data_IF_942841166175
#
_entry.id   IF_942841166175
#
_cell.length_a   1.000
_cell.length_b   1.000
_cell.length_c   1.000
_cell.angle_alpha   90.00
_cell.angle_beta   90.00
_cell.angle_gamma   90.00
#
_symmetry.space_group_name_H-M   'P 1'
#
loop_
_entity.id
_entity.type
_entity.pdbx_description
1 polymer ?
#
# COMPACT_ATOMS: atom_id res chain seq x y z
N UNK A 1 -11.58 0.34 -16.58
CA UNK A 1 -11.95 -1.31 -16.60
C UNK A 1 -12.52 -1.11 -14.73
N UNK A 2 -13.43 -2.27 -14.89
CA UNK A 2 -14.43 -2.54 -13.94
C UNK A 2 -13.57 -3.78 -12.95
N UNK A 3 -13.59 -3.76 -11.84
CA UNK A 3 -13.13 -4.63 -10.44
C UNK A 3 -14.47 -5.99 -10.45
N UNK A 4 -14.38 -6.94 -10.98
CA UNK A 4 -15.72 -7.72 -10.77
C UNK A 4 -15.34 -8.82 -8.90
N UNK A 5 -13.60 -9.31 -8.81
CA UNK A 5 -13.87 -9.73 -8.25
C UNK A 5 -13.67 -9.43 -6.63
N UNK A 6 -14.19 -8.22 -6.40
CA UNK A 6 -14.80 -8.04 -5.04
C UNK A 6 -13.20 -6.69 -4.43
N UNK A 7 -13.83 -6.20 -3.57
CA UNK A 7 -12.42 -4.89 -2.84
C UNK A 7 -11.53 -5.61 -2.45
N UNK A 8 -11.15 -6.54 -2.43
CA UNK A 8 -9.93 -7.17 -2.03
C UNK A 8 -8.87 -7.17 -2.75
N UNK A 9 -9.65 -7.05 -3.88
CA UNK A 9 -8.32 -6.63 -5.29
C UNK A 9 -8.62 -5.26 -5.23
N UNK A 10 -8.94 -4.58 -4.69
CA UNK A 10 -8.99 -3.01 -5.30
C UNK A 10 -7.41 -2.35 -5.12
N UNK A 11 -6.96 -1.46 -5.66
CA UNK A 11 -5.15 -1.24 -5.91
C UNK A 11 -4.86 -1.09 -4.63
N UNK A 12 -5.56 -0.25 -3.63
CA UNK A 12 -4.76 0.16 -2.50
C UNK A 12 -4.47 -0.92 -1.71
N UNK A 13 -5.76 -2.13 -1.65
CA UNK A 13 -4.92 -3.93 -0.92
C UNK A 13 -4.07 -4.53 -1.52
N UNK A 14 -4.27 -4.47 -3.11
CA UNK A 14 -3.31 -5.18 -3.36
C UNK A 14 -1.75 -4.64 -3.65
N UNK A 15 -1.94 -3.21 -3.71
CA UNK A 15 -0.52 -2.10 -3.34
C UNK A 15 0.09 -2.56 -2.03
N UNK A 16 -1.05 -2.49 -1.04
CA UNK A 16 -0.94 -2.70 0.74
C UNK A 16 -0.12 -4.68 0.65
N UNK A 17 -0.51 -5.35 0.46
CA UNK A 17 0.37 -6.79 0.34
C UNK A 17 1.33 -6.65 -0.60
N UNK A 18 1.77 -6.38 -1.68
CA UNK A 18 3.11 -5.96 -2.31
C UNK A 18 4.17 -5.41 -1.48
N UNK A 19 3.67 -4.31 -0.74
CA UNK A 19 4.65 -3.34 0.10
C UNK A 19 4.75 -4.30 1.15
N UNK A 20 3.94 -4.65 1.59
CA UNK A 20 4.09 -5.73 2.85
C UNK A 20 4.83 -7.04 2.77
N UNK A 21 5.02 -7.87 1.53
CA UNK A 21 5.59 -8.79 1.26
C UNK A 21 7.32 -8.05 1.05
N UNK A 22 7.11 -7.04 0.41
CA UNK A 22 8.76 -6.28 0.31
C UNK A 22 9.11 -5.23 1.51
N UNK A 23 8.86 -5.03 2.13
CA UNK A 23 9.42 -4.91 3.68
C UNK A 23 9.74 -5.95 4.56
N UNK A 24 8.80 -7.44 4.58
CA UNK A 24 9.01 -8.35 5.18
C UNK A 24 10.86 -8.99 4.58
N UNK A 25 10.77 -9.05 3.93
CA UNK A 25 12.28 -9.21 3.19
C UNK A 25 13.48 -8.33 2.85
N UNK A 26 12.84 -7.04 2.69
CA UNK A 26 13.77 -6.37 2.43
C UNK A 26 14.95 -6.10 3.79
N UNK A 27 15.08 -6.34 4.94
CA UNK A 27 16.11 -6.47 5.92
C UNK A 27 17.18 -7.37 5.33
N UNK A 28 16.84 -8.37 4.90
CA UNK A 28 17.05 -9.72 4.97
C UNK A 28 18.14 -9.56 3.67
N UNK A 29 18.13 -8.89 2.50
CA UNK A 29 18.74 -8.57 1.60
C UNK A 29 20.34 -7.88 1.04
N UNK A 30 20.99 -8.22 0.66
CA UNK A 30 22.44 -7.38 0.40
C UNK A 30 21.94 -6.02 -0.53
N UNK A 31 23.03 -5.08 -0.16
CA UNK A 31 22.53 -3.68 -0.66
C UNK A 31 22.45 -3.79 -1.94
N UNK A 32 22.96 -4.64 -2.73
CA UNK A 32 23.83 -4.16 -4.55
C UNK A 32 22.60 -5.04 -4.88
N UNK A 33 21.40 -6.40 -4.27
CA UNK A 33 20.65 -7.25 -4.89
C UNK A 33 19.51 -6.69 -4.47
N UNK A 34 19.66 -5.91 -3.78
CA UNK A 34 18.18 -5.20 -2.91
C UNK A 34 16.93 -4.82 -4.12
N UNK A 35 17.30 -4.01 -4.95
CA UNK A 35 16.87 -3.40 -5.68
C UNK A 35 16.12 -4.33 -7.07
N UNK A 36 16.76 -5.11 -7.40
CA UNK A 36 16.38 -6.27 -7.86
C UNK A 36 15.47 -6.89 -7.34
N UNK A 37 16.05 -7.90 -6.13
CA UNK A 37 15.12 -8.48 -5.16
C UNK A 37 13.30 -8.41 -4.79
N UNK A 38 13.38 -6.89 -4.84
CA UNK A 38 12.14 -6.06 -4.01
C UNK A 38 11.40 -6.17 -5.43
N UNK A 39 12.01 -6.04 -6.94
CA UNK A 39 11.11 -5.27 -7.88
C UNK A 39 11.09 -7.44 -8.42
N UNK A 40 11.80 -8.51 -7.93
CA UNK A 40 11.69 -9.48 -8.49
C UNK A 40 10.26 -10.52 -7.76
N UNK A 41 10.56 -9.68 -5.63
CA UNK A 41 9.23 -9.88 -4.89
C UNK A 41 8.19 -9.64 -5.42
N UNK A 42 8.41 -8.30 -5.84
CA UNK A 42 6.77 -7.83 -6.10
C UNK A 42 6.08 -8.19 -7.41
N UNK A 43 6.75 -9.02 -8.57
CA UNK A 43 6.48 -9.19 -9.28
C UNK A 43 5.61 -10.70 -8.94
N UNK A 44 6.48 -11.57 -8.35
CA UNK A 44 5.66 -12.70 -7.93
C UNK A 44 4.62 -12.74 -7.06
N UNK A 45 4.48 -11.84 -6.27
CA UNK A 45 3.36 -11.33 -5.34
C UNK A 45 2.49 -10.61 -5.90
N UNK A 46 2.44 -9.88 -6.81
CA UNK A 46 1.23 -9.92 -8.30
C UNK A 46 1.07 -11.19 -8.72
N UNK A 47 1.79 -11.95 -9.69
CA UNK A 47 1.11 -13.35 -10.11
C UNK A 47 0.67 -14.05 -9.38
N UNK A 48 1.07 -13.68 -7.68
CA UNK A 48 -0.04 -14.78 -6.88
C UNK A 48 -1.35 -14.23 -6.59
N UNK A 49 -1.13 -12.63 -6.59
CA UNK A 49 -2.72 -12.35 -6.45
C UNK A 49 -3.31 -12.42 -7.94
N UNK A 50 -2.78 -12.23 -8.73
CA UNK A 50 -3.65 -12.25 -9.89
C UNK A 50 -4.40 -13.70 -10.12
N UNK A 51 -3.08 -15.25 -10.12
CA UNK A 51 -4.03 -16.33 -9.30
C UNK A 51 -5.44 -16.19 -9.11
N UNK A 52 -5.47 -15.95 -7.91
CA UNK A 52 -6.47 -15.74 -6.72
C UNK A 52 -7.34 -14.47 -7.61
N UNK A 53 -7.15 -13.63 -8.59
CA UNK A 53 -8.12 -12.57 -8.98
C UNK A 53 -8.67 -13.49 -10.19
N UNK A 54 -8.11 -13.92 -11.06
CA UNK A 54 -8.50 -14.69 -12.07
C UNK A 54 -9.34 -16.20 -11.60
N UNK A 55 -9.23 -16.78 -10.63
CA UNK A 55 -10.10 -17.69 -9.84
C UNK A 55 -11.46 -17.23 -9.30
N UNK A 56 -11.14 -15.81 -9.22
CA UNK A 56 -12.90 -14.72 -8.81
C UNK A 56 -13.57 -14.20 -9.79
N UNK A 57 -13.02 -14.20 -11.32
CA UNK A 57 -13.46 -13.69 -11.68
C UNK A 57 -13.30 -12.73 -12.38
N UNK A 58 -12.36 -12.34 -11.87
CA UNK A 58 -11.54 -10.88 -12.48
C UNK A 58 -11.77 -10.62 -14.02
N UNK A 59 -11.29 -9.07 -14.33
CA UNK A 59 -11.30 -8.75 -16.16
C UNK A 59 -9.84 -8.45 -16.23
N UNK A 60 -9.32 -9.01 -17.07
CA UNK A 60 -7.96 -9.02 -17.39
C UNK A 60 -7.48 -7.72 -18.02
N UNK A 61 -8.35 -7.11 -18.10
CA UNK A 61 -7.31 -5.42 -18.45
C UNK A 61 -7.69 -4.70 -17.26
N UNK A 62 -8.69 -4.77 -15.88
CA UNK A 62 -8.67 -3.86 -15.11
C UNK A 62 -7.51 -4.67 -14.08
N UNK A 63 -6.83 -6.05 -14.66
CA UNK A 63 -5.05 -6.27 -13.61
C UNK A 63 -3.92 -6.10 -14.77
N UNK A 64 -4.02 -6.20 -15.67
CA UNK A 64 -2.86 -4.96 -16.85
C UNK A 64 -2.82 -3.72 -16.04
N UNK A 65 -4.23 -2.60 -15.94
CA UNK A 65 -3.93 -1.64 -15.80
C UNK A 65 -3.25 -1.46 -13.81
N UNK A 66 -3.98 -2.39 -13.30
CA UNK A 66 -3.30 -2.64 -11.81
C UNK A 66 -2.10 -2.72 -11.70
N UNK A 67 -1.54 -3.53 -12.82
CA UNK A 67 -0.10 -3.92 -12.48
C UNK A 67 1.37 -3.43 -13.07
N UNK A 68 0.32 -2.50 -14.31
CA UNK A 68 1.27 -1.56 -14.72
C UNK A 68 1.23 -0.55 -13.97
N UNK A 69 0.65 0.11 -13.00
CA UNK A 69 0.94 1.15 -11.92
C UNK A 69 0.99 0.91 -11.01
N UNK A 70 1.05 -0.35 -10.07
CA UNK A 70 2.37 -1.01 -9.37
C UNK A 70 3.51 -0.58 -9.61
N UNK A 71 4.23 -1.44 -11.12
CA UNK A 71 4.97 -2.07 -11.42
C UNK A 71 5.78 -0.29 -11.89
N UNK A 72 5.41 0.26 -12.33
CA UNK A 72 5.73 2.22 -12.93
C UNK A 72 5.49 3.48 -12.24
N UNK A 73 4.66 3.30 -11.25
CA UNK A 73 4.54 4.22 -10.57
C UNK A 73 4.91 4.24 -8.94
N UNK A 74 4.51 3.10 -8.11
CA UNK A 74 4.59 2.29 -6.82
C UNK A 74 5.45 2.43 -6.18
N UNK A 75 6.06 1.29 -7.07
CA UNK A 75 7.49 0.60 -6.97
C UNK A 75 8.59 1.37 -7.15
N UNK A 76 8.84 1.86 -8.22
CA UNK A 76 10.53 3.16 -8.66
C UNK A 76 10.02 3.78 -7.81
N UNK A 77 9.16 4.45 -6.66
CA UNK A 77 9.15 5.30 -5.87
C UNK A 77 9.38 4.66 -4.20
N UNK A 78 8.93 3.09 -4.04
CA UNK A 78 9.66 2.42 -2.86
C UNK A 78 10.87 2.24 -2.82
N UNK A 79 10.99 1.44 -3.90
CA UNK A 79 12.51 0.53 -4.08
C UNK A 79 13.66 1.23 -3.22
N UNK A 80 14.03 2.92 -4.13
CA UNK A 80 15.09 3.46 -3.41
C UNK A 80 15.33 3.84 -2.36
N UNK A 81 13.63 4.15 -1.20
CA UNK A 81 13.20 4.68 -0.07
C UNK A 81 13.87 3.14 0.87
N UNK A 82 13.20 1.97 0.27
CA UNK A 82 13.15 0.39 0.64
C UNK A 82 14.96 0.56 0.69
N UNK A 83 15.57 0.73 -0.52
CA UNK A 83 17.36 0.61 0.42
C UNK A 83 17.91 1.56 0.71
N UNK A 84 17.24 3.02 1.11
CA UNK A 84 18.00 3.65 1.74
C UNK A 84 17.92 3.49 3.19
N UNK A 85 16.85 3.10 3.90
CA UNK A 85 16.13 2.68 4.95
C UNK A 85 17.08 1.73 5.71
N UNK A 86 16.90 0.47 4.68
CA UNK A 86 17.88 -0.70 4.69
C UNK A 86 19.41 0.00 5.07
N UNK A 87 19.88 0.62 4.50
CA UNK A 87 21.27 1.42 4.58
C UNK A 87 21.59 1.34 6.20
N UNK A 88 20.21 2.62 5.92
CA UNK A 88 20.52 3.80 7.23
C UNK A 88 20.72 2.31 8.50
N UNK A 89 19.32 1.20 8.88
CA UNK A 89 18.99 0.55 10.20
C UNK A 89 20.67 -0.60 10.04
N UNK A 90 21.27 -0.74 8.63
CA UNK A 90 22.74 -1.65 9.10
C UNK A 90 23.67 -0.35 9.44
N UNK A 91 23.48 0.91 8.77
CA UNK A 91 24.53 1.83 9.74
C UNK A 91 24.67 2.15 11.15
N UNK A 92 23.30 1.75 11.28
CA UNK A 92 22.57 2.35 12.85
C UNK A 92 22.64 4.09 12.81
N UNK A 93 21.51 4.08 11.65
CA UNK A 93 21.20 6.00 11.32
C UNK A 93 22.47 6.60 10.88
N UNK A 94 23.89 5.87 10.60
CA UNK A 94 24.81 6.95 10.51
C UNK A 94 24.95 7.73 11.77
N UNK A 95 24.84 7.29 13.17
CA UNK A 95 25.05 7.82 14.21
C UNK A 95 26.08 7.30 14.68
N UNK A 96 27.07 8.48 15.22
CA UNK A 96 28.87 7.96 15.34
C UNK A 96 28.17 7.37 16.77
N UNK A 97 29.66 5.92 16.49
CA UNK A 97 29.81 4.92 17.28
C UNK A 97 28.38 3.97 17.15
N UNK A 98 26.91 4.32 16.20
CA UNK A 98 25.94 3.49 16.41
C UNK A 98 25.26 3.74 18.01
N UNK A 99 25.25 5.05 18.05
CA UNK A 99 24.29 5.35 19.68
C UNK A 99 24.97 4.53 20.66
N UNK A 100 26.06 4.22 21.01
CA UNK A 100 26.87 3.36 22.24
C UNK A 100 26.92 4.18 23.51
N UNK A 101 26.55 3.00 24.65
CA UNK A 101 26.50 4.31 25.77
C UNK A 101 27.66 5.34 26.22
N UNK A 102 29.00 5.22 25.97
CA UNK A 102 29.67 6.34 25.78
C UNK A 102 29.65 7.27 24.90
N UNK A 103 28.97 7.29 23.77
CA UNK A 103 28.48 8.11 23.09
C UNK A 103 27.45 9.16 23.61
N UNK A 104 26.32 8.57 24.09
CA UNK A 104 25.38 9.19 24.81
C UNK A 104 26.10 10.06 25.93
N UNK A 105 26.91 9.62 26.93
CA UNK A 105 27.54 10.14 27.81
C UNK A 105 28.49 11.51 27.28
N UNK A 106 28.96 11.01 26.54
CA UNK A 106 29.97 12.22 25.83
C UNK A 106 28.74 13.17 25.08
N UNK A 107 27.83 12.89 24.56
CA UNK A 107 26.97 13.97 23.63
C UNK A 107 26.12 14.71 25.08
N UNK A 108 25.77 14.03 26.27
CA UNK A 108 25.70 14.56 27.34
C UNK A 108 26.13 15.76 28.39
N UNK A 109 27.27 15.36 28.29
CA UNK A 109 28.91 16.02 28.91
C UNK A 109 28.80 17.38 27.60
N UNK A 110 29.28 17.17 26.74
CA UNK A 110 29.00 18.28 25.47
C UNK A 110 27.89 19.42 25.65
N UNK A 111 27.06 18.62 25.55
CA UNK A 111 25.45 19.41 25.99
C UNK A 111 25.88 20.11 27.51
N UNK A 112 25.79 19.53 28.50
CA UNK A 112 25.98 19.77 30.03
C UNK A 112 27.54 20.87 30.16
N UNK A 113 28.44 20.86 29.41
CA UNK A 113 29.64 21.99 29.07
C UNK A 113 28.73 23.18 28.44
N UNK A 114 28.03 23.01 27.42
CA UNK A 114 27.28 24.38 26.09
C UNK A 114 26.46 25.12 27.70
N UNK A 115 25.53 23.86 28.49
CA UNK A 115 24.60 25.04 29.04
C UNK A 115 25.13 25.30 30.46
N UNK A 116 26.58 24.96 30.81
CA UNK A 116 26.94 25.44 31.46
C UNK A 116 27.64 26.90 31.30
N UNK A 117 28.39 27.25 30.01
CA UNK A 117 28.68 28.00 29.27
C UNK A 117 27.31 29.15 29.23
N UNK A 118 26.52 29.15 29.31
CA UNK A 118 24.83 29.51 29.04
C UNK A 118 24.68 29.96 30.00
N UNK A 119 24.96 29.46 31.51
CA UNK A 119 24.91 30.14 32.95
C UNK A 119 25.60 31.44 33.30
N UNK A 120 26.63 31.12 32.63
CA UNK A 120 27.90 32.99 33.02
C UNK A 120 27.26 34.19 32.14
N UNK A 121 26.18 33.60 30.94
CA UNK A 121 25.26 35.24 30.22
C UNK A 121 24.61 35.30 31.74
N UNK A 122 24.10 37.43 31.33
CA UNK A 122 23.96 37.92 32.71
C UNK A 122 21.95 37.17 32.37
N UNK A 123 21.45 37.53 33.73
CA UNK A 123 20.45 36.77 34.30
C UNK A 123 18.96 37.42 33.51
N UNK A 124 19.06 38.69 32.97
CA UNK A 124 18.11 38.65 32.20
C UNK A 124 17.46 37.59 30.55
N UNK A 125 18.49 36.82 30.80
CA UNK A 125 18.33 35.76 29.41
C UNK A 125 17.92 34.56 30.44
N UNK A 126 16.82 34.49 31.88
CA UNK A 126 16.18 33.12 32.18
C UNK A 126 15.25 32.09 31.12
N UNK A 127 14.79 32.85 29.71
CA UNK A 127 14.32 31.87 29.08
C UNK A 127 15.68 31.16 28.62
N UNK A 128 16.96 30.80 28.27
CA UNK A 128 17.74 30.42 27.78
C UNK A 128 18.43 29.15 28.70
N UNK A 129 18.33 29.58 29.79
CA UNK A 129 18.59 28.08 30.86
C UNK A 129 17.59 26.92 30.86
N UNK A 130 16.49 27.18 30.47
CA UNK A 130 16.01 25.97 30.04
C UNK A 130 16.07 25.40 28.37
N UNK A 131 17.09 26.15 27.74
CA UNK A 131 16.97 26.12 26.64
C UNK A 131 18.15 24.93 26.38
N UNK A 132 19.37 25.68 27.00
CA UNK A 132 20.80 24.81 27.45
C UNK A 132 20.17 23.29 28.21
N UNK A 133 19.04 22.97 28.92
CA UNK A 133 18.70 21.89 29.39
C UNK A 133 18.41 20.92 28.27
N UNK A 134 16.97 21.76 27.43
CA UNK A 134 16.49 21.22 26.36
C UNK A 134 17.87 20.59 25.04
N UNK A 135 18.93 21.53 25.22
CA UNK A 135 19.85 20.89 23.84
C UNK A 135 20.75 20.02 24.52
N UNK A 136 20.63 19.97 26.07
CA UNK A 136 21.29 18.71 26.82
C UNK A 136 20.97 17.40 26.71
N UNK A 137 18.95 17.64 26.74
CA UNK A 137 18.24 16.48 26.32
C UNK A 137 18.52 15.59 24.92
N UNK A 138 18.17 17.04 24.37
CA UNK A 138 17.46 16.64 22.67
C UNK A 138 19.59 16.29 22.35
N UNK A 139 20.49 16.46 22.93
CA UNK A 139 22.05 15.78 22.44
C UNK A 139 21.90 14.14 23.01
N UNK A 140 21.13 13.86 24.25
CA UNK A 140 21.47 12.51 24.44
C UNK A 140 20.42 11.78 24.04
N UNK A 141 18.89 12.32 23.52
CA UNK A 141 18.20 11.92 22.60
C UNK A 141 18.69 11.84 21.24
N UNK A 142 19.98 12.14 20.47
CA UNK A 142 19.76 12.56 19.33
C UNK A 142 19.62 11.04 18.06
N UNK A 143 20.42 10.24 18.57
CA UNK A 143 20.67 9.03 18.58
C UNK A 143 19.13 8.36 17.94
N UNK A 144 18.10 8.50 18.88
CA UNK A 144 16.86 8.09 19.11
C UNK A 144 16.14 9.39 18.25
N UNK A 145 16.26 10.10 18.36
CA UNK A 145 15.40 11.55 17.58
C UNK A 145 15.71 11.15 15.77
N UNK A 146 17.10 10.75 15.61
CA UNK A 146 17.46 10.52 14.41
C UNK A 146 16.87 8.95 13.65
N UNK A 147 16.67 7.92 14.13
CA UNK A 147 16.15 6.88 13.91
C UNK A 147 14.48 6.75 13.66
N UNK A 148 13.81 7.41 14.73
CA UNK A 148 12.79 7.81 14.92
C UNK A 148 11.79 8.88 14.04
N UNK A 149 12.97 9.65 13.25
CA UNK A 149 12.55 10.42 12.51
C UNK A 149 12.99 9.73 11.18
N UNK A 150 13.83 8.85 10.71
CA UNK A 150 13.71 8.23 9.54
C UNK A 150 12.69 7.18 9.30
N UNK A 151 11.94 6.35 10.17
CA UNK A 151 11.07 5.48 10.94
C UNK A 151 9.85 5.79 10.30
N UNK A 152 9.84 7.11 10.78
CA UNK A 152 8.71 8.03 10.64
C UNK A 152 8.56 8.52 8.66
N UNK A 153 9.08 8.91 8.68
CA UNK A 153 9.08 9.29 7.48
C UNK A 153 9.20 8.17 5.93
N UNK A 154 10.33 7.21 6.23
CA UNK A 154 9.47 5.93 5.76
C UNK A 154 8.08 4.98 6.23
N UNK A 155 7.24 5.23 6.92
CA UNK A 155 6.03 4.79 7.29
C UNK A 155 5.04 5.56 6.74
N UNK A 156 5.58 7.15 6.88
CA UNK A 156 4.63 7.86 6.03
C UNK A 156 5.01 7.88 4.19
N UNK A 157 5.81 7.57 3.97
CA UNK A 157 6.05 7.01 2.60
C UNK A 157 5.30 5.90 1.85
N UNK A 158 5.21 4.73 3.08
CA UNK A 158 4.39 3.61 2.65
C UNK A 158 2.66 3.79 2.69
N UNK A 159 2.51 4.69 3.68
CA UNK A 159 0.90 5.07 3.83
C UNK A 159 0.47 6.17 3.15
N UNK A 160 1.53 7.31 2.63
CA UNK A 160 1.34 8.48 1.24
C UNK A 160 0.80 7.20 0.13
N UNK A 161 1.91 6.32 -0.41
CA UNK A 161 1.64 5.46 -1.74
C UNK A 161 -0.03 4.66 -1.41
N UNK A 162 -0.06 3.90 -0.44
CA UNK A 162 -1.58 3.59 -0.48
C UNK A 162 -2.55 4.26 -0.19
N UNK A 163 -2.40 5.57 0.31
CA UNK A 163 -3.96 6.65 -0.10
C UNK A 163 -3.17 7.28 -0.86
N UNK A 164 -2.91 7.59 -1.70
CA UNK A 164 -2.51 7.90 -3.20
C UNK A 164 -2.99 6.68 -4.24
N UNK A 165 -3.22 5.54 -3.93
CA UNK A 165 -3.33 4.45 -4.86
C UNK A 165 -4.99 4.52 -4.69
N UNK A 166 -5.26 4.51 -3.28
CA UNK A 166 -7.09 4.39 -2.82
C UNK A 166 -7.38 5.96 -4.03
N UNK A 167 -6.96 7.15 -3.34
CA UNK A 167 -7.12 8.12 -4.26
C UNK A 167 -7.17 8.12 -5.74
N UNK A 168 -6.35 7.44 -6.04
CA UNK A 168 -6.48 7.25 -7.67
C UNK A 168 -7.61 6.41 -7.93
N UNK A 169 -7.81 5.19 -7.66
CA UNK A 169 -9.00 4.29 -7.49
C UNK A 169 -10.49 4.67 -7.21
N UNK A 170 -10.58 5.71 -6.34
CA UNK A 170 -11.43 6.56 -5.94
C UNK A 170 -11.98 7.72 -6.80
N UNK A 171 -10.84 8.62 -7.76
CA UNK A 171 -10.91 9.88 -8.38
C UNK A 171 -10.75 9.21 -9.93
N UNK A 172 -10.35 7.93 -10.43
CA UNK A 172 -10.26 7.57 -11.34
C UNK A 172 -12.17 6.60 -11.46
N UNK A 173 -12.83 6.37 -10.08
CA UNK A 173 -13.85 6.16 -10.31
C UNK A 173 -15.29 7.20 -10.68
N UNK A 174 -14.98 8.32 -11.19
CA UNK A 174 -15.98 8.24 -12.08
C UNK A 174 -15.98 8.06 -13.69
N UNK A 175 -15.77 6.69 -13.43
CA UNK A 175 -16.42 5.57 -14.54
C UNK A 175 -17.57 4.74 -13.38
N UNK A 176 -18.20 5.56 -13.07
CA UNK A 176 -19.86 4.64 -12.93
C UNK A 176 -20.46 4.63 -14.25
N UNK A 177 -19.51 3.10 -14.57
CA UNK A 177 -20.07 2.53 -16.04
C UNK A 177 -21.81 2.83 -16.29
N UNK A 178 -22.38 3.64 -17.19
CA UNK A 178 -23.53 3.06 -17.66
C UNK A 178 -23.93 1.82 -17.20
N UNK A 179 -25.09 1.41 -16.92
CA UNK A 179 -26.09 -0.08 -17.32
C UNK A 179 -25.61 -0.80 -18.68
N UNK A 180 -25.58 0.05 -19.77
CA UNK A 180 -25.01 -0.51 -20.79
C UNK A 180 -23.40 -1.13 -20.90
N UNK A 181 -22.64 -0.40 -20.20
CA UNK A 181 -21.00 -1.38 -20.32
C UNK A 181 -21.09 -2.23 -19.32
N UNK A 182 -21.36 -2.34 -18.11
CA UNK A 182 -21.44 -3.29 -17.16
C UNK A 182 -22.03 -4.81 -18.43
N UNK A 183 -23.66 -4.50 -18.81
CA UNK A 183 -24.16 -5.69 -19.87
C UNK A 183 -22.85 -5.74 -20.53
N UNK A 184 -22.53 -4.89 -21.53
CA UNK A 184 -21.39 -5.59 -22.60
C UNK A 184 -20.28 -6.37 -22.07
N UNK A 185 -19.61 -6.32 -21.07
CA UNK A 185 -18.45 -6.91 -20.38
C UNK A 185 -19.13 -8.32 -19.79
N UNK A 186 -20.72 -8.27 -19.26
CA UNK A 186 -21.22 -9.36 -18.75
C UNK A 186 -21.51 -10.55 -19.96
N UNK A 187 -22.10 -10.12 -21.14
CA UNK A 187 -22.03 -10.55 -22.61
C UNK A 187 -20.96 -11.05 -23.19
N UNK A 188 -20.15 -10.36 -22.80
CA UNK A 188 -18.74 -11.01 -23.63
C UNK A 188 -18.02 -11.85 -22.51
N UNK A 189 -18.38 -12.21 -21.32
CA UNK A 189 -18.58 -13.44 -20.45
C UNK A 189 -19.40 -14.56 -20.64
N UNK A 190 -20.80 -14.15 -21.02
CA UNK A 190 -21.63 -15.07 -21.71
C UNK A 190 -21.57 -15.69 -22.72
N UNK A 191 -20.54 -14.83 -23.57
CA UNK A 191 -20.40 -15.72 -25.02
C UNK A 191 -19.39 -17.12 -24.90
N UNK A 192 -18.80 -17.17 -23.91
CA UNK A 192 -17.67 -18.31 -23.57
C UNK A 192 -18.05 -19.28 -23.30
N UNK A 193 -19.44 -19.41 -22.58
CA UNK A 193 -19.91 -21.17 -22.55
C UNK A 193 -21.19 -21.71 -23.38
N UNK A 194 -21.42 -21.33 -24.59
CA UNK A 194 -22.35 -22.06 -25.56
C UNK A 194 -21.34 -22.71 -26.96
N UNK A 195 -20.79 -23.40 -26.12
CA UNK A 195 -20.66 -24.64 -27.39
C UNK A 195 -21.18 -25.96 -26.34
N UNK A 196 -21.86 -26.73 -26.58
CA UNK A 196 -22.76 -27.92 -27.30
C UNK A 196 -23.75 -27.96 -25.98
N UNK A 197 -25.23 -27.52 -26.49
CA UNK A 197 -26.01 -28.73 -26.73
C UNK A 197 -27.07 -27.87 -26.88
N UNK A 198 -27.77 -28.72 -28.67
CA UNK A 198 -29.15 -28.49 -29.44
C UNK A 198 -29.77 -28.75 -28.59
N UNK A 199 -30.90 -27.36 -28.49
CA UNK A 199 -32.66 -27.45 -28.30
C UNK A 199 -32.95 -28.57 -29.32
N UNK A 200 -34.10 -28.88 -28.99
CA UNK A 200 -34.86 -29.65 -29.57
C UNK A 200 -36.21 -28.78 -30.64
N UNK A 201 -37.22 -29.11 -31.12
CA UNK A 201 -37.99 -28.46 -31.79
C UNK A 201 -39.62 -27.30 -31.26
N UNK A 202 -40.01 -26.44 -31.56
CA UNK A 202 -41.26 -26.19 -31.66
C UNK A 202 -41.93 -27.38 -32.54
N UNK A 203 -43.25 -27.78 -31.45
CA UNK A 203 -44.22 -28.12 -31.94
C UNK A 203 -45.30 -27.08 -31.93
N UNK A 204 -46.28 -26.88 -32.72
CA UNK A 204 -47.24 -25.95 -32.95
C UNK A 204 -48.25 -27.17 -32.37
N UNK A 205 -49.64 -26.33 -31.38
CA UNK A 205 -51.04 -26.33 -31.90
C UNK A 205 -51.60 -27.69 -31.38
N UNK A 206 -51.91 -27.37 -29.99
CA UNK A 206 -53.19 -28.11 -29.59
C UNK A 206 -53.68 -27.40 -28.25
N UNK A 207 -54.95 -26.20 -28.72
CA UNK A 207 -55.87 -25.56 -28.45
C UNK A 207 -56.59 -26.85 -26.86
N UNK A 208 -56.85 -26.52 -25.95
CA UNK A 208 -57.92 -27.28 -24.69
C UNK A 208 -58.55 -26.14 -24.72
N UNK A 209 -60.01 -26.41 -23.74
CA UNK A 209 -60.84 -25.22 -24.59
C UNK A 209 -60.82 -24.95 -22.26
N UNK A 210 -61.17 -23.86 -22.35
CA UNK A 210 -62.58 -23.44 -20.73
C UNK A 210 -63.52 -24.23 -20.49
N UNK A 211 -63.65 -24.59 -19.34
CA UNK A 211 -64.82 -24.40 -18.23
C UNK A 211 -65.06 -23.63 -17.51
N UNK A 212 -65.99 -22.76 -17.75
CA UNK A 212 -66.75 -21.90 -16.69
C UNK A 212 -67.47 -22.21 -15.14
N UNK A 213 -67.26 -21.91 -14.60
CA UNK A 213 -68.53 -21.89 -13.59
C UNK A 213 -67.77 -21.31 -12.21
N UNK A 214 -68.29 -20.58 -11.69
CA UNK A 214 -69.38 -19.75 -11.02
C UNK A 214 -69.73 -20.37 -9.47
N UNK A 215 -69.59 -19.06 -8.67
CA UNK A 215 -70.53 -19.75 -7.41
C UNK A 215 -69.47 -18.72 -5.98
N UNK A 216 -69.76 -17.77 -5.74
CA UNK A 216 -70.42 -16.83 -4.62
C UNK A 216 -69.81 -17.24 -3.26
N UNK A 217 -69.37 -16.46 -2.40
CA UNK A 217 -69.97 -15.50 -1.44
C UNK A 217 -70.23 -16.52 -0.36
N UNK A 218 -69.36 -15.75 0.84
CA UNK A 218 -69.71 -15.86 2.27
C UNK A 218 -68.44 -15.46 2.94
#
# INVERSE_FOLDING_TARGET
>A
MLNLAGSAYDFGNVLFAVLQECEHARRGLPPDEARARLMDLARRKLDEVRASYEECGGTPGYWQELEREVLETSMPQYVPAAVEQTRLEKSGYDVWRRGDPPARILFGLAALLVGALLIVLPPYLLAERFFALLLAVAGFLYPEMKQAYFDFRHSRLLNRLIVQAEKYQKNSRIQYVTEAQLQEELDALGTGTEQGEEGPPKEEGRVIPHPSSRGKER
#
